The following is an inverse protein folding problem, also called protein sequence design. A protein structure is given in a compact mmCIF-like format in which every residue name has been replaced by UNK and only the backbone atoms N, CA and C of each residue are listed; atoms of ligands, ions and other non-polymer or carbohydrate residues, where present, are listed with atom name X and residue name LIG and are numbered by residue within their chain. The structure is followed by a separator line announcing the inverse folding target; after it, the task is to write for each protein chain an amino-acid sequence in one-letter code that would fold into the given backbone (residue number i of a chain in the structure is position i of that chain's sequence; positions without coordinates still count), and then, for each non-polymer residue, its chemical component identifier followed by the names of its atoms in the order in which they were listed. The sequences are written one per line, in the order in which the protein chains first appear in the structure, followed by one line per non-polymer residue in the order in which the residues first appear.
data_IF_809189941132
#
_entry.id   IF_809189941132
#
_cell.length_a   1.000
_cell.length_b   1.000
_cell.length_c   1.000
_cell.angle_alpha   90.00
_cell.angle_beta   90.00
_cell.angle_gamma   90.00
#
_symmetry.space_group_name_H-M   'P 1'
#
loop_
_entity.id
_entity.type
_entity.pdbx_description
1 polymer ?
#
# COMPACT_ATOMS: atom_id res chain seq x y z
N UNK A 1 3.28 9.99 28.12
CA UNK A 1 3.27 8.11 27.46
C UNK A 1 3.86 8.40 26.09
N UNK A 2 4.51 7.25 26.02
CA UNK A 2 4.93 7.29 24.39
C UNK A 2 4.01 7.16 23.09
N UNK A 3 4.05 8.21 22.52
CA UNK A 3 3.14 7.93 20.72
C UNK A 3 4.28 6.75 20.21
N UNK A 4 3.84 6.14 20.37
CA UNK A 4 4.40 4.51 20.00
C UNK A 4 3.89 3.50 18.88
N UNK A 5 4.34 2.76 18.59
CA UNK A 5 3.85 1.80 18.27
C UNK A 5 2.74 0.92 18.58
N UNK A 6 1.11 1.19 18.47
CA UNK A 6 0.27 0.24 18.65
C UNK A 6 -0.20 -1.00 18.06
N UNK A 7 0.12 -1.14 17.10
CA UNK A 7 -0.33 -2.11 16.29
C UNK A 7 0.94 -2.17 15.13
N UNK A 8 0.95 -4.07 14.72
CA UNK A 8 2.19 -3.99 13.43
C UNK A 8 1.45 -5.33 13.24
N UNK A 9 1.45 -5.29 11.79
CA UNK A 9 0.67 -6.54 11.29
C UNK A 9 1.49 -6.78 10.02
N UNK A 10 1.30 -7.75 9.41
CA UNK A 10 2.20 -8.12 8.47
C UNK A 10 1.26 -9.27 7.25
N UNK A 11 1.27 -9.07 6.59
CA UNK A 11 1.09 -10.32 5.41
C UNK A 11 1.82 -10.37 4.00
N UNK A 12 2.69 -11.32 3.46
CA UNK A 12 3.16 -11.64 2.61
C UNK A 12 2.53 -12.78 1.71
N UNK A 13 2.37 -11.95 0.40
CA UNK A 13 0.87 -12.22 -0.57
C UNK A 13 1.95 -12.27 -1.89
N UNK A 14 1.52 -13.95 -2.68
CA UNK A 14 1.81 -13.86 -3.98
C UNK A 14 1.29 -12.59 -4.89
N UNK A 15 2.33 -12.18 -5.69
CA UNK A 15 2.66 -10.58 -6.42
C UNK A 15 1.41 -10.67 -7.34
N UNK A 16 0.14 -11.20 -7.70
CA UNK A 16 -0.95 -11.87 -8.23
C UNK A 16 -2.02 -10.72 -8.07
N UNK A 17 -2.86 -10.19 -9.48
CA UNK A 17 -4.34 -9.18 -9.19
C UNK A 17 -4.96 -10.15 -8.26
N UNK A 18 -5.31 -11.04 -8.58
CA UNK A 18 -6.50 -11.69 -7.48
C UNK A 18 -5.91 -11.13 -6.26
N UNK A 19 -4.77 -11.19 -6.14
CA UNK A 19 -4.65 -11.70 -4.12
C UNK A 19 -4.82 -9.94 -3.81
N UNK A 20 -5.20 -8.41 -4.33
CA UNK A 20 -5.50 -7.74 -3.68
C UNK A 20 -6.98 -7.67 -2.99
N UNK A 21 -7.70 -8.67 -3.44
CA UNK A 21 -9.06 -9.04 -2.53
C UNK A 21 -8.54 -9.50 -0.77
N UNK A 22 -6.99 -9.92 -0.85
CA UNK A 22 -6.78 -10.41 0.54
C UNK A 22 -5.87 -9.45 1.24
N UNK A 23 -5.03 -8.49 0.62
CA UNK A 23 -4.56 -7.12 0.71
C UNK A 23 -5.77 -6.56 1.78
N UNK A 24 -6.72 -6.37 1.02
CA UNK A 24 -7.65 -5.54 1.10
C UNK A 24 -8.23 -5.83 2.63
N UNK A 25 -8.82 -7.29 2.52
CA UNK A 25 -9.74 -7.73 3.59
C UNK A 25 -8.36 -7.80 4.85
N UNK A 26 -7.46 -8.27 4.78
CA UNK A 26 -6.15 -7.66 5.93
C UNK A 26 -6.14 -6.79 6.54
N UNK A 27 -6.03 -5.65 5.32
CA UNK A 27 -6.18 -4.05 6.14
C UNK A 27 -7.36 -3.49 6.71
N UNK A 28 -8.56 -4.25 6.37
CA UNK A 28 -10.07 -3.70 7.05
C UNK A 28 -9.85 -4.80 8.44
N UNK A 29 -9.04 -5.86 8.33
CA UNK A 29 -9.78 -6.59 9.79
C UNK A 29 -8.49 -6.12 10.95
N UNK A 30 -7.17 -5.33 10.48
CA UNK A 30 -5.80 -5.05 11.03
C UNK A 30 -6.61 -3.57 11.45
N UNK A 31 -7.73 -2.98 11.17
CA UNK A 31 -8.09 -1.63 11.18
C UNK A 31 -9.89 -1.84 11.88
N UNK A 32 -10.11 -2.73 11.84
CA UNK A 32 -11.53 -2.99 12.74
C UNK A 32 -12.87 -2.21 11.90
N UNK A 33 -13.93 -2.70 11.97
CA UNK A 33 -14.88 -2.23 11.75
C UNK A 33 -15.34 -0.92 11.99
N UNK A 34 -15.62 0.46 11.89
CA UNK A 34 -16.38 1.42 12.41
C UNK A 34 -14.77 2.46 12.94
N UNK A 35 -13.86 1.98 12.19
CA UNK A 35 -12.87 3.21 11.97
C UNK A 35 -13.04 3.85 10.65
N UNK A 36 -12.87 5.35 10.88
CA UNK A 36 -13.38 5.94 9.65
C UNK A 36 -12.27 5.83 8.59
N UNK A 37 -11.31 5.56 8.74
CA UNK A 37 -10.34 5.79 7.60
C UNK A 37 -10.25 4.53 7.01
N UNK A 38 -10.91 3.26 7.29
CA UNK A 38 -11.03 2.06 6.99
C UNK A 38 -11.24 2.15 5.20
N UNK A 39 -12.14 2.30 4.98
CA UNK A 39 -12.53 2.77 3.47
C UNK A 39 -11.72 3.18 2.51
N UNK A 40 -11.07 4.26 2.93
CA UNK A 40 -10.11 4.53 2.41
C UNK A 40 -8.69 4.23 2.42
N UNK A 41 -8.01 3.60 3.61
CA UNK A 41 -6.85 2.95 3.38
C UNK A 41 -7.46 0.95 2.84
N UNK A 42 -8.52 0.76 2.45
CA UNK A 42 -9.00 -0.25 1.64
C UNK A 42 -8.62 0.10 0.16
N UNK A 43 -9.59 1.05 -0.36
CA UNK A 43 -8.80 1.46 -1.39
C UNK A 43 -7.54 2.01 -1.91
N UNK A 44 -6.55 2.65 -1.05
CA UNK A 44 -5.36 2.99 -1.45
C UNK A 44 -4.83 1.59 -1.65
N UNK A 45 -4.60 0.46 -0.23
CA UNK A 45 -3.67 -0.46 -0.41
C UNK A 45 -3.89 -1.54 -1.60
N UNK A 46 -5.21 -1.17 -1.92
CA UNK A 46 -5.48 -1.74 -3.09
C UNK A 46 -5.20 -1.32 -4.61
N UNK A 47 -5.19 -0.34 -4.58
CA UNK A 47 -4.02 0.42 -6.19
C UNK A 47 -2.79 0.72 -5.64
N UNK A 48 -2.25 0.75 -4.61
CA UNK A 48 -0.91 0.48 -4.57
C UNK A 48 -0.45 -1.29 -4.82
N UNK A 49 -1.00 -2.25 -4.30
CA UNK A 49 -1.25 -3.28 -4.51
C UNK A 49 -1.40 -3.75 -6.00
N UNK A 50 -2.38 -2.93 -6.22
CA UNK A 50 -2.17 -3.45 -8.14
C UNK A 50 -1.04 -2.78 -8.89
N UNK A 51 -0.66 -2.06 -8.47
CA UNK A 51 1.21 -1.26 -8.90
C UNK A 51 2.15 -1.50 -8.92
N UNK A 52 2.05 -2.57 -7.95
CA UNK A 52 3.29 -3.82 -7.71
C UNK A 52 2.96 -4.73 -8.90
N UNK A 53 2.15 -5.23 -8.51
CA UNK A 53 1.68 -6.65 -9.43
C UNK A 53 2.18 -6.08 -10.66
N UNK A 54 1.79 -4.84 -11.29
CA UNK A 54 1.78 -4.46 -12.83
C UNK A 54 3.41 -3.80 -13.21
N UNK A 55 3.94 -3.45 -12.26
CA UNK A 55 5.15 -2.07 -12.49
C UNK A 55 6.33 -2.45 -11.88
N UNK A 56 6.26 -3.62 -10.97
CA UNK A 56 7.45 -4.33 -10.26
C UNK A 56 7.45 -5.75 -10.62
N UNK A 57 8.72 -6.90 -10.27
CA UNK A 57 9.31 -7.73 -10.75
C UNK A 57 8.39 -8.81 -9.87
N UNK A 58 7.44 -8.33 -8.80
CA UNK A 58 6.75 -8.79 -7.64
C UNK A 58 5.69 -10.00 -8.63
N UNK A 59 5.42 -9.39 -9.84
CA UNK A 59 4.34 -10.07 -10.84
C UNK A 59 4.86 -10.84 -10.92
N UNK A 60 6.13 -11.33 -11.21
CA UNK A 60 6.90 -12.48 -11.89
C UNK A 60 6.86 -13.70 -10.90
N UNK A 61 6.91 -15.36 -11.74
CA UNK A 61 6.41 -15.89 -11.20
C UNK A 61 6.98 -16.47 -9.68
N UNK A 62 6.44 -17.09 -8.66
CA UNK A 62 7.12 -17.19 -7.45
C UNK A 62 7.31 -15.69 -6.50
N UNK A 63 6.70 -14.50 -7.04
CA UNK A 63 7.70 -13.48 -6.18
C UNK A 63 6.17 -12.98 -5.26
N UNK A 64 6.73 -12.40 -4.72
CA UNK A 64 5.66 -11.65 -3.34
C UNK A 64 5.97 -10.54 -2.82
N UNK A 65 4.67 -9.97 -2.39
CA UNK A 65 4.45 -8.47 -2.28
C UNK A 65 4.04 -8.66 -0.59
N UNK A 66 4.66 -8.01 0.28
CA UNK A 66 4.09 -7.87 1.73
C UNK A 66 3.76 -6.58 1.95
N UNK A 67 2.28 -6.35 2.42
CA UNK A 67 1.74 -5.38 2.93
C UNK A 67 1.94 -5.42 4.46
N UNK A 68 2.24 -3.95 5.18
CA UNK A 68 2.45 -4.23 6.61
C UNK A 68 1.15 -3.07 6.99
N UNK A 69 0.40 -3.03 7.80
CA UNK A 69 -0.06 -2.06 8.57
C UNK A 69 0.47 -1.49 9.99
N UNK A 70 0.57 -0.64 10.13
CA UNK A 70 1.02 0.23 11.14
C UNK A 70 0.65 1.14 12.13
N UNK A 71 -0.25 0.85 13.12
CA UNK A 71 -0.99 1.76 13.69
C UNK A 71 -0.23 2.84 14.92
N UNK A 72 -0.30 3.78 15.17
CA UNK A 72 0.12 4.62 16.05
C UNK A 72 -1.05 5.05 17.15
N UNK A 73 -0.55 6.32 17.93
CA UNK A 73 -1.58 6.60 18.80
C UNK A 73 -2.68 7.90 17.50
N UNK A 74 -1.75 8.52 16.43
CA UNK A 74 -2.30 9.57 16.01
C UNK A 74 -2.64 8.73 14.28
N UNK A 75 -1.85 7.88 13.60
CA UNK A 75 -1.96 7.81 12.45
C UNK A 75 -1.72 5.99 11.96
N UNK A 76 -2.51 5.66 11.19
CA UNK A 76 -2.06 4.38 10.46
C UNK A 76 -1.13 4.80 9.39
N UNK A 77 -0.34 3.98 9.13
CA UNK A 77 0.51 3.64 8.01
C UNK A 77 0.72 2.72 7.57
N UNK A 78 -0.03 2.78 6.05
CA UNK A 78 0.37 1.29 5.04
C UNK A 78 1.79 1.37 4.22
N UNK A 79 1.92 0.05 4.53
CA UNK A 79 3.40 -0.23 3.16
C UNK A 79 3.23 -1.53 2.99
N UNK A 80 3.91 -1.24 0.92
CA UNK A 80 3.56 -2.42 0.42
C UNK A 80 4.91 -2.67 -0.16
N UNK A 81 5.60 -3.25 -0.04
CA UNK A 81 7.44 -3.82 0.04
C UNK A 81 6.87 -4.94 -1.64
N UNK A 82 7.87 -4.39 -2.25
CA UNK A 82 7.64 -4.95 -3.68
C UNK A 82 9.08 -4.96 -4.18
N UNK A 83 9.59 -6.32 -4.89
CA UNK A 83 10.51 -6.22 -5.78
C UNK A 83 10.98 -5.45 -6.78
N UNK A 84 11.92 -4.79 -6.54
CA UNK A 84 12.41 -3.18 -7.71
C UNK A 84 12.14 -3.62 -8.92
N UNK A 85 11.55 -2.88 -9.82
CA UNK A 85 11.02 -2.79 -10.94
C UNK A 85 12.35 -2.24 -11.43
N UNK A 86 11.95 -1.80 -12.76
CA UNK A 86 12.83 -1.50 -13.88
C UNK A 86 12.27 0.50 -13.71
N UNK A 87 11.70 0.40 -12.93
CA UNK A 87 11.29 2.05 -12.81
C UNK A 87 11.40 2.71 -11.11
N UNK A 88 10.03 3.44 -11.03
CA UNK A 88 10.57 3.74 -9.41
C UNK A 88 8.79 4.53 -9.19
N UNK A 89 7.81 4.17 -8.36
CA UNK A 89 6.47 4.43 -8.62
C UNK A 89 6.53 6.22 -8.66
N UNK A 90 5.71 6.63 -9.27
CA UNK A 90 5.86 8.16 -9.78
C UNK A 90 4.40 8.52 -10.19
N UNK A 91 4.08 9.64 -9.22
CA UNK A 91 2.77 10.55 -9.50
C UNK A 91 2.65 11.20 -10.81
N UNK A 92 2.55 10.64 -11.65
CA UNK A 92 2.89 11.19 -12.94
C UNK A 92 1.22 10.55 -13.67
N UNK A 93 0.48 12.39 -14.01
CA UNK A 93 -0.94 11.94 -14.88
C UNK A 93 -0.24 11.55 -16.28
N UNK A 94 -0.41 9.92 -16.59
CA UNK A 94 -0.19 9.25 -17.84
C UNK A 94 -1.70 9.31 -18.45
N UNK A 95 -1.86 10.22 -19.20
CA UNK A 95 -3.25 10.40 -20.16
C UNK A 95 -4.16 10.02 -19.71
N UNK A 96 -4.54 10.12 -18.58
CA UNK A 96 -6.21 9.73 -17.73
C UNK A 96 -6.86 8.00 -18.44
N UNK A 97 -5.96 7.24 -18.95
CA UNK A 97 -6.43 6.35 -19.42
C UNK A 97 -6.07 5.05 -18.99
N UNK A 98 -4.60 5.20 -18.55
CA UNK A 98 -3.74 4.30 -17.73
C UNK A 98 -4.13 3.95 -16.86
N UNK A 99 -4.51 2.46 -16.00
CA UNK A 99 -4.93 2.07 -14.91
C UNK A 99 -3.58 2.29 -13.89
N UNK A 100 -2.18 2.28 -14.04
CA UNK A 100 -1.49 2.13 -13.25
C UNK A 100 -1.47 3.53 -12.78
N UNK A 101 -1.28 4.65 -13.47
CA UNK A 101 -1.19 6.00 -13.49
C UNK A 101 -2.52 6.37 -12.28
N UNK A 102 -3.32 6.27 -12.28
CA UNK A 102 -4.23 6.43 -11.59
C UNK A 102 -4.14 6.42 -10.06
N UNK A 103 -3.60 4.96 -9.27
CA UNK A 103 -3.76 4.79 -7.84
C UNK A 103 -2.90 5.64 -7.76
N UNK A 104 -1.65 5.90 -7.78
CA UNK A 104 -0.87 6.64 -7.05
C UNK A 104 -1.36 8.33 -7.17
N UNK A 105 -2.12 8.68 -8.28
CA UNK A 105 -2.89 9.96 -8.07
C UNK A 105 -3.79 10.04 -7.15
N UNK A 106 -4.84 8.58 -7.08
CA UNK A 106 -5.43 8.43 -5.39
C UNK A 106 -4.92 8.78 -4.46
N UNK A 107 -3.51 8.13 -4.23
CA UNK A 107 -3.41 8.21 -2.84
C UNK A 107 -2.54 9.01 -2.72
N UNK A 108 -2.02 10.28 -3.59
CA UNK A 108 -1.81 11.47 -3.38
C UNK A 108 -2.80 12.40 -2.73
N UNK A 109 -4.20 12.07 -3.41
CA UNK A 109 -5.30 12.71 -3.13
C UNK A 109 -5.98 12.85 -1.63
N UNK A 110 -5.79 11.89 -1.36
CA UNK A 110 -6.66 11.24 -0.42
C UNK A 110 -5.51 10.50 0.80
N UNK A 111 -4.38 10.42 0.56
CA UNK A 111 -3.57 10.26 1.85
C UNK A 111 -2.94 11.46 2.37
N UNK A 112 -2.85 11.28 3.64
CA UNK A 112 -2.50 12.43 4.39
C UNK A 112 -0.56 12.66 4.15
N UNK A 113 -0.22 11.50 4.30
CA UNK A 113 1.15 11.56 3.55
C UNK A 113 1.62 10.71 3.03
N UNK A 114 2.46 10.95 1.66
CA UNK A 114 2.35 9.54 1.02
C UNK A 114 4.19 9.31 0.80
N UNK A 115 4.71 8.11 0.31
CA UNK A 115 6.23 8.19 -0.68
C UNK A 115 6.67 7.17 -0.60
N UNK A 116 8.11 6.95 -1.39
CA UNK A 116 8.71 5.16 -1.61
C UNK A 116 10.11 5.78 -0.85
N UNK A 117 10.47 4.25 -0.54
CA UNK A 117 12.14 4.27 -0.75
C UNK A 117 12.88 3.25 -1.06
N UNK A 118 13.70 3.50 -1.70
CA UNK A 118 14.25 1.67 -1.71
C UNK A 118 14.73 1.49 -0.60
N UNK A 119 14.91 -0.10 -0.84
CA UNK A 119 15.23 -1.06 0.23
C UNK A 119 16.39 -2.25 0.03
N UNK A 120 17.48 -2.15 -0.15
CA UNK A 120 18.22 -3.22 -1.12
C UNK A 120 17.29 -3.12 -2.28
N UNK A 121 17.20 -4.16 -2.64
CA UNK A 121 16.39 -4.88 -4.25
C UNK A 121 14.60 -4.64 -4.43
N UNK A 122 14.61 -4.09 -2.97
CA UNK A 122 13.09 -3.85 -2.65
C UNK A 122 12.83 -2.38 -2.71
N UNK A 123 11.43 -2.22 -3.16
CA UNK A 123 10.68 -0.71 -3.17
C UNK A 123 9.75 -0.87 -2.00
N UNK A 124 9.78 0.09 -0.95
CA UNK A 124 8.48 -0.04 0.11
C UNK A 124 7.82 1.37 -0.46
N UNK A 125 6.41 1.44 -0.75
CA UNK A 125 6.17 2.56 -1.45
C UNK A 125 4.88 2.50 -0.26
N UNK A 126 4.45 3.87 0.67
CA UNK A 126 3.42 3.72 1.63
C UNK A 126 2.86 4.74 1.94
N UNK A 127 1.64 4.70 2.57
CA UNK A 127 0.64 5.94 2.78
C UNK A 127 0.28 5.88 4.41
N UNK A 128 -0.30 7.06 4.91
CA UNK A 128 0.04 7.31 5.63
C UNK A 128 -2.10 8.22 5.85
N UNK A 129 -3.00 7.94 6.73
CA UNK A 129 -3.92 8.53 7.05
C UNK A 129 -4.12 8.70 8.39
N UNK A 130 -5.05 9.78 8.90
CA UNK A 130 -5.24 9.91 10.71
C UNK A 130 -6.08 8.51 11.42
N UNK A 131 -5.86 8.34 12.34
CA UNK A 131 -6.14 7.86 13.12
C UNK A 131 -7.00 7.67 13.98
N UNK A 132 -8.20 7.58 14.18
CA UNK A 132 -9.42 8.04 14.64
C UNK A 132 -10.00 9.42 14.33
#
# INVERSE_FOLDING_TARGET
MIAGLAVRETVTLAGRAERARVARAFVAAVLGPGYPSTDVAVLLVSEIFGNSVRHSRSGDPGEMITVAVKVTGSAVRVEVTDLRGPGVPELVPTGGDEEGGRGLQLVAGLATRWGWRRRGERTVTWFELPYG
#
